data_IF_199830583975
#
_entry.id   IF_199830583975
#
_cell.length_a   1.000
_cell.length_b   1.000
_cell.length_c   1.000
_cell.angle_alpha   90.00
_cell.angle_beta   90.00
_cell.angle_gamma   90.00
#
_symmetry.space_group_name_H-M   'P 1'
#
loop_
_entity.id
_entity.type
_entity.pdbx_description
1 polymer ?
#
# COMPACT_ATOMS: atom_id res chain seq x y z
N UNK A 1 -5.21 -11.66 -22.78
CA UNK A 1 -5.41 -10.26 -21.84
C UNK A 1 -5.20 -10.78 -20.18
N UNK A 2 -4.66 -10.01 -19.43
CA UNK A 2 -4.57 -10.07 -18.42
C UNK A 2 -4.86 -8.96 -17.63
N UNK A 3 -5.56 -9.00 -16.61
CA UNK A 3 -5.74 -8.05 -15.49
C UNK A 3 -5.08 -8.13 -14.00
N UNK A 4 -4.41 -6.78 -13.35
CA UNK A 4 -3.72 -6.61 -12.53
C UNK A 4 -4.77 -5.50 -11.44
N UNK A 5 -4.46 -5.78 -10.06
CA UNK A 5 -5.41 -4.97 -9.30
C UNK A 5 -3.92 -3.92 -8.62
N UNK A 6 -4.20 -2.74 -8.63
CA UNK A 6 -3.38 -1.68 -7.98
C UNK A 6 -4.31 -0.97 -7.23
N UNK A 7 -3.57 -0.83 -5.74
CA UNK A 7 -4.18 0.14 -4.64
C UNK A 7 -2.90 1.23 -4.30
N UNK A 8 -3.71 2.21 -3.99
CA UNK A 8 -2.54 2.74 -2.40
C UNK A 8 -2.82 1.94 -0.92
N UNK A 9 -1.56 2.45 -0.04
CA UNK A 9 -1.94 2.04 1.64
C UNK A 9 -2.37 2.37 1.86
N UNK A 10 -3.61 3.19 1.44
CA UNK A 10 -4.90 3.92 2.33
C UNK A 10 -5.74 2.77 2.45
N UNK A 11 -5.82 1.36 1.56
CA UNK A 11 -7.22 0.75 1.57
C UNK A 11 -7.52 0.10 2.58
N UNK A 12 -6.43 0.38 3.56
CA UNK A 12 -6.57 -0.39 4.84
C UNK A 12 -6.89 -2.11 5.34
N UNK A 13 -6.05 -2.79 3.65
CA UNK A 13 -6.26 -4.32 3.93
C UNK A 13 -4.98 -5.22 4.31
N UNK A 14 -5.04 -5.92 5.00
CA UNK A 14 -3.76 -6.64 5.58
C UNK A 14 -2.83 -7.04 4.44
N UNK A 15 -1.63 -6.84 5.23
CA UNK A 15 -0.31 -7.22 3.99
C UNK A 15 -0.51 -8.89 3.91
N UNK A 16 -0.84 -9.66 4.26
CA UNK A 16 -1.14 -11.04 4.21
C UNK A 16 -2.27 -11.50 2.32
N UNK A 17 -3.59 -10.37 2.75
CA UNK A 17 -4.16 -10.47 1.80
C UNK A 17 -3.22 -9.61 0.32
N UNK A 18 -2.85 -9.12 0.64
CA UNK A 18 -2.37 -8.36 -0.57
C UNK A 18 -1.33 -8.92 -1.22
N UNK A 19 -0.19 -9.55 -0.32
CA UNK A 19 0.65 -11.02 -0.70
C UNK A 19 -0.36 -11.73 -1.64
N UNK A 20 -1.41 -12.73 -1.05
CA UNK A 20 -1.80 -13.32 -1.23
C UNK A 20 -2.56 -13.00 -2.47
N UNK A 21 -3.32 -12.41 -3.14
CA UNK A 21 -3.79 -11.82 -3.96
C UNK A 21 -2.92 -11.37 -5.25
N UNK A 22 -1.67 -10.78 -4.79
CA UNK A 22 -0.76 -10.80 -5.94
C UNK A 22 -1.45 -9.20 -6.11
N UNK A 23 -1.61 -8.07 -5.35
CA UNK A 23 -2.12 -6.86 -5.20
C UNK A 23 -0.91 -5.61 -5.30
N UNK A 24 -0.62 -5.20 -6.45
CA UNK A 24 0.80 -3.94 -6.73
C UNK A 24 -0.26 -2.81 -5.47
N UNK A 25 0.98 -2.47 -4.68
CA UNK A 25 0.67 -1.23 -3.78
C UNK A 25 1.69 0.08 -4.05
N UNK A 26 0.87 1.35 -4.41
CA UNK A 26 1.44 2.35 -4.15
C UNK A 26 1.75 3.05 -3.15
N UNK A 27 3.01 3.20 -2.29
CA UNK A 27 2.47 3.70 -0.40
C UNK A 27 2.56 5.56 -0.73
N UNK A 28 1.45 5.23 0.11
CA UNK A 28 1.66 7.15 0.53
C UNK A 28 2.89 7.27 1.55
N UNK A 29 2.85 8.83 2.14
CA UNK A 29 3.39 9.21 3.08
C UNK A 29 3.19 9.97 3.89
N UNK A 30 3.01 10.09 5.36
CA UNK A 30 3.17 10.86 6.41
C UNK A 30 3.86 11.88 6.32
N UNK A 31 3.75 13.53 6.74
CA UNK A 31 4.51 14.27 6.87
C UNK A 31 4.41 14.80 8.43
N UNK A 32 5.02 13.94 9.12
CA UNK A 32 5.16 14.22 10.91
C UNK A 32 6.65 15.35 11.04
N UNK A 33 6.53 16.62 11.56
CA UNK A 33 7.70 17.20 11.95
C UNK A 33 8.40 17.62 10.44
N UNK A 34 8.17 17.12 8.94
CA UNK A 34 8.77 17.91 8.30
C UNK A 34 9.42 16.52 7.62
N UNK A 35 9.49 15.62 8.71
CA UNK A 35 10.07 14.12 8.18
C UNK A 35 8.81 13.08 7.24
N UNK A 36 8.89 12.60 6.25
CA UNK A 36 8.04 12.15 5.42
C UNK A 36 8.61 10.49 5.82
N UNK A 37 7.61 9.90 6.47
CA UNK A 37 7.60 8.78 7.08
C UNK A 37 6.53 7.75 6.07
N UNK A 38 6.82 6.63 5.10
CA UNK A 38 6.54 5.75 4.67
C UNK A 38 5.45 5.23 5.01
N UNK A 39 4.12 5.03 4.34
CA UNK A 39 3.04 4.11 5.06
C UNK A 39 3.38 2.57 4.45
N UNK A 40 3.70 1.79 5.40
CA UNK A 40 3.79 0.24 4.79
C UNK A 40 3.10 -0.74 5.27
N UNK A 41 1.38 -0.15 5.17
CA UNK A 41 0.41 -1.09 5.22
C UNK A 41 0.30 -1.46 7.03
N UNK A 42 1.43 -1.09 7.96
CA UNK A 42 1.14 -1.40 9.40
C UNK A 42 2.04 -2.75 10.00
#
# INVERSE_FOLDING_TARGET
>A
MSIKLITDSACDLSIDFIRENNIDVASLMVNLNGEFILDDLG
#
